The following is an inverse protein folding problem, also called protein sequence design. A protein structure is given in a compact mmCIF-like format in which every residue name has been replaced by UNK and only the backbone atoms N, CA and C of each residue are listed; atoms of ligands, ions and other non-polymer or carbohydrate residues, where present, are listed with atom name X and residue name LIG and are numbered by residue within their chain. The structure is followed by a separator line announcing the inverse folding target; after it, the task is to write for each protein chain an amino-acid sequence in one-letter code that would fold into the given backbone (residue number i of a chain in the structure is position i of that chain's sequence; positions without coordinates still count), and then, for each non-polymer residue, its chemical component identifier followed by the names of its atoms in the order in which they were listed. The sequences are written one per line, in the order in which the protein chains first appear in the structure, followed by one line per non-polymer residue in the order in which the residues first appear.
data_IF_518948592696
#
_entry.id   IF_518948592696
#
_cell.length_a   1.000
_cell.length_b   1.000
_cell.length_c   1.000
_cell.angle_alpha   90.00
_cell.angle_beta   90.00
_cell.angle_gamma   90.00
#
_symmetry.space_group_name_H-M   'P 1'
#
loop_
_entity.id
_entity.type
_entity.pdbx_description
1 polymer ?
#
# COMPACT_ATOMS: atom_id res chain seq x y z
N UNK A 1 14.57 -8.69 -23.53
CA UNK A 1 14.59 -9.74 -22.14
C UNK A 1 14.66 -8.10 -21.22
N UNK A 2 13.88 -7.90 -20.71
CA UNK A 2 14.35 -6.81 -19.65
C UNK A 2 14.28 -7.34 -18.15
N UNK A 3 15.33 -7.15 -18.03
CA UNK A 3 15.96 -8.09 -16.33
C UNK A 3 15.58 -7.15 -15.62
N UNK A 4 14.22 -7.65 -14.74
CA UNK A 4 13.98 -6.96 -13.72
C UNK A 4 15.22 -6.80 -12.55
N UNK A 5 15.28 -5.79 -12.27
CA UNK A 5 16.57 -5.07 -11.21
C UNK A 5 15.93 -5.89 -9.81
N UNK A 6 16.58 -6.11 -8.86
CA UNK A 6 16.05 -6.15 -7.67
C UNK A 6 16.62 -4.81 -7.23
N UNK A 7 15.07 -4.66 -6.41
CA UNK A 7 14.97 -3.39 -5.73
C UNK A 7 15.80 -3.24 -4.63
N UNK A 8 16.68 -2.47 -4.29
CA UNK A 8 17.44 -2.83 -2.82
C UNK A 8 16.86 -2.62 -1.88
N UNK A 9 16.70 -4.19 -1.11
CA UNK A 9 15.50 -4.39 0.28
C UNK A 9 16.12 -3.48 1.39
N UNK A 10 15.92 -2.97 2.24
CA UNK A 10 16.53 -1.75 3.13
C UNK A 10 16.91 -3.36 4.00
N UNK A 11 17.99 -2.93 4.76
CA UNK A 11 19.00 -3.70 6.19
C UNK A 11 17.46 -4.08 6.64
N UNK A 12 16.86 -3.71 7.16
CA UNK A 12 15.85 -4.01 8.42
C UNK A 12 14.53 -4.44 7.57
N UNK A 13 14.63 -5.03 6.39
CA UNK A 13 13.16 -5.57 5.95
C UNK A 13 13.36 -6.95 6.08
N UNK A 14 13.02 -8.11 6.52
CA UNK A 14 13.71 -9.23 7.32
C UNK A 14 13.68 -10.30 5.42
N UNK A 15 14.04 -10.98 5.70
CA UNK A 15 14.18 -11.78 4.22
C UNK A 15 12.98 -12.83 4.13
N UNK A 16 11.77 -12.60 3.16
CA UNK A 16 10.29 -13.20 3.20
C UNK A 16 10.28 -14.68 3.10
N UNK A 17 9.76 -15.23 4.22
CA UNK A 17 9.88 -16.70 3.92
C UNK A 17 8.40 -17.32 3.25
N UNK A 18 8.58 -18.20 2.42
CA UNK A 18 7.72 -18.73 1.13
C UNK A 18 6.21 -18.57 2.17
N UNK A 19 4.96 -18.10 1.24
CA UNK A 19 3.94 -18.55 1.34
C UNK A 19 3.01 -18.34 2.99
N UNK A 20 2.06 -17.52 2.75
CA UNK A 20 1.19 -17.39 4.20
C UNK A 20 0.19 -18.76 4.64
N UNK A 21 1.18 -19.43 6.15
CA UNK A 21 0.23 -20.08 6.58
C UNK A 21 -1.41 -19.40 7.22
N UNK A 22 -2.22 -19.95 6.70
CA UNK A 22 -3.61 -19.58 6.59
C UNK A 22 -4.65 -18.89 8.01
N UNK A 23 -3.44 -18.46 9.30
CA UNK A 23 -4.22 -17.98 10.50
C UNK A 23 -4.60 -16.71 10.66
N UNK A 24 -4.83 -16.05 9.70
CA UNK A 24 -5.14 -14.63 9.86
C UNK A 24 -5.96 -14.13 9.19
N UNK A 25 -6.51 -14.73 7.78
CA UNK A 25 -7.43 -13.49 7.66
C UNK A 25 -7.99 -12.36 8.06
N UNK A 26 -9.03 -12.77 9.33
CA UNK A 26 -9.76 -11.28 10.30
C UNK A 26 -8.53 -10.23 10.90
N UNK A 27 -7.68 -10.69 11.24
CA UNK A 27 -6.49 -9.59 12.00
C UNK A 27 -5.76 -8.76 10.26
N UNK A 28 -5.59 -9.33 9.60
CA UNK A 28 -5.22 -8.47 8.32
C UNK A 28 -6.49 -8.09 7.61
N UNK A 29 -7.41 -8.16 7.58
CA UNK A 29 -8.90 -7.52 7.48
C UNK A 29 -8.61 -5.97 8.60
N UNK A 30 -8.81 -6.49 9.30
CA UNK A 30 -8.72 -5.18 10.91
C UNK A 30 -7.48 -4.50 10.83
N UNK A 31 -6.82 -4.63 9.88
CA UNK A 31 -6.00 -3.73 10.11
C UNK A 31 -5.76 -2.88 8.72
N UNK A 32 -6.25 -3.91 7.76
CA UNK A 32 -6.52 -2.73 6.34
C UNK A 32 -7.82 -1.84 6.66
N UNK A 33 -8.65 -2.36 7.59
CA UNK A 33 -9.57 -1.41 7.31
C UNK A 33 -9.42 -0.08 8.33
N UNK A 34 -8.83 -0.30 9.45
CA UNK A 34 -7.85 0.94 10.22
C UNK A 34 -6.94 1.25 9.69
N UNK A 35 -6.49 1.36 8.45
CA UNK A 35 -5.68 2.46 7.42
C UNK A 35 -6.44 2.65 6.32
N UNK A 36 -7.40 1.91 5.95
CA UNK A 36 -8.49 2.66 5.31
C UNK A 36 -8.91 4.00 6.18
N UNK A 37 -9.10 3.76 7.09
CA UNK A 37 -9.66 5.33 7.87
C UNK A 37 -8.84 6.16 8.14
N UNK A 38 -7.56 5.77 8.26
CA UNK A 38 -6.34 6.37 8.21
C UNK A 38 -6.19 7.62 7.25
N UNK A 39 -6.04 6.59 5.90
CA UNK A 39 -5.80 7.10 4.64
C UNK A 39 -7.25 8.31 4.32
N UNK A 40 -8.18 7.76 4.45
CA UNK A 40 -9.72 8.39 4.39
C UNK A 40 -9.48 9.89 5.53
N UNK A 41 -9.08 9.96 6.42
CA UNK A 41 -8.63 11.33 7.31
C UNK A 41 -7.63 12.15 6.76
N UNK A 42 -6.52 11.36 5.92
CA UNK A 42 -6.15 12.27 5.30
C UNK A 42 -6.12 12.64 3.58
N UNK A 43 -7.38 12.46 3.64
CA UNK A 43 -7.97 12.93 2.34
C UNK A 43 -7.99 12.02 0.68
N UNK A 44 -7.17 10.60 1.69
CA UNK A 44 -7.42 9.52 0.07
C UNK A 44 -8.56 9.07 -0.11
N UNK A 45 -8.56 8.51 -0.93
CA UNK A 45 -9.88 7.20 -1.36
C UNK A 45 -9.73 6.05 -1.04
N UNK A 46 -9.81 5.15 -0.43
CA UNK A 46 -9.46 3.78 -0.27
C UNK A 46 -10.71 2.46 -0.38
N UNK A 47 -10.37 1.77 -1.38
CA UNK A 47 -11.45 0.81 -1.95
C UNK A 47 -10.78 -0.65 -1.01
N UNK A 48 -11.36 -1.50 -0.61
CA UNK A 48 -10.73 -2.80 -0.06
C UNK A 48 -11.73 -4.01 -1.52
N UNK A 49 -10.26 -4.79 -1.43
CA UNK A 49 -10.69 -5.63 -2.67
C UNK A 49 -10.49 -6.78 -2.68
N UNK A 50 -11.51 -7.83 -2.19
CA UNK A 50 -11.26 -8.75 -1.81
C UNK A 50 -11.39 -9.68 -3.27
N UNK A 51 -9.93 -10.69 -3.39
CA UNK A 51 -9.24 -11.77 -4.23
C UNK A 51 -10.79 -12.83 -3.61
N UNK A 52 -10.59 -13.43 -4.66
CA UNK A 52 -11.29 -15.09 -4.03
C UNK A 52 -10.23 -15.98 -3.93
N UNK A 53 -9.22 -15.87 -3.59
CA UNK A 53 -8.09 -16.85 -3.11
C UNK A 53 -6.90 -16.16 -2.63
N UNK A 54 -6.30 -14.99 -2.42
CA UNK A 54 -5.42 -14.16 -2.62
C UNK A 54 -5.63 -13.00 -0.83
N UNK A 55 -4.94 -12.52 -0.26
CA UNK A 55 -5.13 -11.92 0.84
C UNK A 55 -5.59 -10.55 0.53
N UNK A 56 -6.62 -10.02 1.32
CA UNK A 56 -7.47 -9.01 1.29
C UNK A 56 -6.24 -7.58 0.49
N UNK A 57 -6.87 -7.05 -0.57
CA UNK A 57 -5.89 -6.10 -0.81
C UNK A 57 -7.21 -4.40 -0.20
N UNK A 58 -5.96 -3.53 -0.30
CA UNK A 58 -6.77 -2.45 -0.02
C UNK A 58 -5.91 -0.98 -0.91
N UNK A 59 -6.76 -0.65 -1.85
CA UNK A 59 -6.56 -0.02 -3.04
C UNK A 59 -6.65 1.52 -1.92
N UNK A 60 -5.53 2.61 -2.26
CA UNK A 60 -5.81 3.68 -1.80
C UNK A 60 -5.30 4.77 -3.11
N UNK A 61 -6.30 5.64 -3.59
CA UNK A 61 -5.78 6.41 -4.40
C UNK A 61 -6.55 7.86 -4.43
N UNK A 62 -6.27 8.52 -5.24
CA UNK A 62 -6.46 10.59 -4.61
C UNK A 62 -7.90 10.20 -6.04
N UNK A 63 -9.05 10.78 -5.28
CA UNK A 63 -10.20 10.84 -5.85
C UNK A 63 -10.39 11.86 -7.46
N UNK A 64 -9.39 12.82 -7.13
CA UNK A 64 -9.19 13.57 -8.43
C UNK A 64 -8.50 12.90 -9.35
N UNK A 65 -7.55 11.92 -9.32
CA UNK A 65 -6.75 11.43 -10.29
C UNK A 65 -6.98 9.48 -9.53
N UNK A 66 -8.12 9.06 -10.25
CA UNK A 66 -8.26 7.60 -9.36
C UNK A 66 -7.74 6.52 -10.40
N UNK A 67 -6.62 7.42 -11.34
CA UNK A 67 -5.83 6.77 -11.95
C UNK A 67 -4.50 6.11 -10.82
N UNK A 68 -4.24 7.01 -10.50
CA UNK A 68 -2.88 7.16 -9.27
C UNK A 68 -3.49 6.55 -7.98
N UNK A 69 -3.01 5.62 -7.38
CA UNK A 69 -2.88 4.92 -6.24
C UNK A 69 -2.04 3.93 -6.26
N UNK A 70 -2.64 3.49 -5.02
CA UNK A 70 -1.17 2.04 -4.64
C UNK A 70 -2.04 1.26 -3.92
N UNK A 71 -1.59 -0.44 -4.23
CA UNK A 71 -2.51 -1.24 -3.37
C UNK A 71 -1.57 -2.02 -2.55
N UNK A 72 -2.21 -1.78 -1.43
CA UNK A 72 -1.37 -2.44 0.33
C UNK A 72 -1.98 -3.43 0.27
N UNK A 73 -1.18 -4.37 0.78
CA UNK A 73 -1.13 -5.84 1.76
C UNK A 73 -0.91 -5.68 3.07
N UNK A 74 -1.51 -6.92 3.35
CA UNK A 74 -1.11 -7.13 4.80
C UNK A 74 0.07 -8.55 4.99
N UNK A 75 0.46 -8.46 5.12
CA UNK A 75 2.02 -9.88 5.05
C UNK A 75 2.40 -10.01 6.51
N UNK A 76 2.68 -10.93 7.20
CA UNK A 76 2.91 -11.22 8.25
C UNK A 76 4.18 -12.03 7.59
N UNK A 77 5.59 -11.53 8.40
CA UNK A 77 6.71 -11.48 8.61
C UNK A 77 7.55 -11.49 9.77
N UNK A 78 8.49 -12.82 10.33
CA UNK A 78 8.82 -12.70 11.44
C UNK A 78 7.78 -12.76 12.89
N UNK A 79 6.49 -13.13 12.27
CA UNK A 79 5.74 -13.17 13.43
C UNK A 79 5.13 -11.87 13.35
N UNK A 80 5.57 -10.60 13.35
CA UNK A 80 5.07 -9.40 12.62
C UNK A 80 4.06 -8.84 11.73
N UNK A 81 3.07 -8.52 12.02
CA UNK A 81 2.23 -8.35 10.95
C UNK A 81 2.87 -6.77 10.55
N UNK A 82 2.46 -6.56 8.90
CA UNK A 82 3.59 -5.70 8.37
C UNK A 82 2.87 -4.97 7.12
N UNK A 83 2.55 -3.82 6.81
CA UNK A 83 1.48 -3.23 5.67
C UNK A 83 3.07 -3.50 4.16
N UNK A 84 2.50 -3.46 3.07
CA UNK A 84 3.40 -3.67 2.06
C UNK A 84 2.43 -3.09 1.17
N UNK A 85 3.17 -2.11 0.00
CA UNK A 85 3.20 -1.68 -1.19
C UNK A 85 2.93 -2.62 -2.13
N UNK A 86 2.31 -2.61 -3.24
CA UNK A 86 2.60 -2.63 -4.54
C UNK A 86 3.54 -2.89 -5.13
N UNK A 87 4.22 -1.92 -4.90
CA UNK A 87 5.25 -1.69 -5.39
C UNK A 87 6.63 -2.58 -5.03
N UNK A 88 6.18 -3.17 -3.77
CA UNK A 88 7.35 -4.24 -3.30
C UNK A 88 7.90 -4.06 -1.77
N UNK A 89 7.67 -2.21 -1.64
CA UNK A 89 8.02 -1.73 -0.30
C UNK A 89 6.97 -2.31 0.73
N UNK A 90 8.30 -2.03 1.72
CA UNK A 90 7.40 -2.58 3.59
C UNK A 90 7.15 -0.66 4.11
N UNK A 91 6.23 -0.81 4.06
CA UNK A 91 5.77 0.80 4.25
C UNK A 91 5.95 0.57 6.26
N UNK A 92 5.54 0.18 6.91
CA UNK A 92 5.60 -0.01 8.13
C UNK A 92 5.04 -1.38 8.89
N UNK A 93 5.49 -1.58 10.47
CA UNK A 93 5.06 -2.86 10.72
C UNK A 93 3.27 -2.36 11.55
N UNK A 94 2.33 -3.18 10.67
CA UNK A 94 0.63 -2.76 11.58
C UNK A 94 0.84 -2.16 12.85
N UNK A 95 1.76 -2.24 13.48
CA UNK A 95 1.32 -1.60 15.02
C UNK A 95 1.72 0.14 14.93
N UNK A 96 2.15 0.35 13.45
CA UNK A 96 2.39 2.12 13.59
C UNK A 96 1.92 2.28 12.20
N UNK A 97 0.35 2.22 12.67
CA UNK A 97 -0.78 2.83 11.25
C UNK A 97 0.07 4.13 10.71
N UNK A 98 0.61 5.44 11.61
CA UNK A 98 1.06 6.70 11.31
C UNK A 98 1.87 6.61 10.17
N UNK A 99 2.53 5.95 10.73
CA UNK A 99 3.97 5.68 9.88
C UNK A 99 3.57 5.33 8.56
N UNK A 100 2.84 4.45 8.55
CA UNK A 100 2.51 3.89 7.04
C UNK A 100 1.39 4.34 6.45
N UNK A 101 0.83 5.21 7.20
CA UNK A 101 -0.19 6.67 6.31
C UNK A 101 0.83 7.73 6.02
N UNK A 102 1.94 8.30 6.77
CA UNK A 102 2.60 9.21 6.16
C UNK A 102 3.79 8.48 4.78
N UNK A 103 4.39 7.22 5.25
CA UNK A 103 5.32 7.07 4.30
C UNK A 103 3.93 6.99 2.64
N UNK A 104 2.76 5.83 2.90
CA UNK A 104 2.24 5.87 1.26
C UNK A 104 1.61 7.23 0.72
N UNK A 105 1.35 8.62 2.21
CA UNK A 105 0.82 9.66 1.66
C UNK A 105 1.92 10.10 0.88
N UNK A 106 3.67 10.23 0.64
CA UNK A 106 4.66 11.04 0.86
C UNK A 106 4.89 10.15 -0.78
N UNK A 107 4.72 8.99 -0.99
CA UNK A 107 4.72 8.45 -1.83
C UNK A 107 3.97 8.59 -3.23
N UNK A 108 2.62 9.23 -2.58
CA UNK A 108 1.68 9.02 -3.72
C UNK A 108 1.43 10.86 -3.90
N UNK A 109 1.67 11.73 -3.06
CA UNK A 109 1.59 12.91 -3.28
C UNK A 109 2.52 13.52 -4.62
N UNK A 110 3.80 13.00 -5.07
CA UNK A 110 4.33 13.56 -6.02
C UNK A 110 3.53 13.27 -7.55
N UNK A 111 3.03 12.01 -7.57
CA UNK A 111 2.21 11.47 -8.35
C UNK A 111 1.04 11.75 -9.11
N UNK A 112 0.34 12.28 -7.75
CA UNK A 112 -0.73 13.19 -7.76
C UNK A 112 -0.78 14.59 -8.63
N UNK A 113 0.07 15.05 -7.47
CA UNK A 113 0.61 16.40 -8.35
C UNK A 113 1.05 17.03 -9.30
N UNK A 114 1.73 15.64 -10.34
CA UNK A 114 2.35 15.40 -11.62
C UNK A 114 1.09 15.21 -12.57
N UNK A 115 0.21 14.46 -12.35
CA UNK A 115 -1.21 14.07 -13.04
C UNK A 115 -2.24 15.43 -12.46
N UNK A 116 -2.14 15.88 -11.99
CA UNK A 116 -2.77 17.14 -12.14
C UNK A 116 -2.32 18.25 -12.59
N UNK A 117 -1.35 18.76 -12.55
CA UNK A 117 -0.41 19.62 -13.73
C UNK A 117 -0.95 19.59 -14.81
N UNK A 118 -0.17 18.08 -15.42
CA UNK A 118 -1.04 17.37 -16.47
C UNK A 118 -2.34 17.89 -17.13
N UNK A 119 -3.01 17.47 -16.60
CA UNK A 119 -4.61 17.69 -16.63
C UNK A 119 -4.61 19.02 -17.04
N UNK A 120 -4.03 20.22 -16.18
CA UNK A 120 -4.09 21.60 -16.77
C UNK A 120 -3.90 22.54 -17.53
N UNK A 121 -2.55 21.05 -18.35
CA UNK A 121 -2.11 21.48 -19.43
C UNK A 121 -2.79 21.00 -21.05
N UNK A 122 -3.37 20.32 -20.66
CA UNK A 122 -4.62 19.75 -22.02
C UNK A 122 -5.53 20.78 -22.71
N UNK A 123 -5.57 21.32 -21.97
CA UNK A 123 -6.87 22.82 -22.28
C UNK A 123 -6.56 24.02 -22.47
N UNK A 124 -5.30 24.30 -22.86
CA UNK A 124 -4.55 25.19 -23.59
C UNK A 124 -4.20 25.05 -24.53
#
# INVERSE_FOLDING_TARGET
METARPVPIPPDAPTAPALPEHSGPWRAHRYLHRLARAMRRYGWTTEVRYGQLLPTLLRVYSAAVPSIGESVTVVRANGIWWYRASTGEWLAPCTNLQLATQRLSVLLTPWVTAALASSRDETK
#
